data_IF_763134747602
#
_entry.id   IF_763134747602
#
_cell.length_a   1.000
_cell.length_b   1.000
_cell.length_c   1.000
_cell.angle_alpha   90.00
_cell.angle_beta   90.00
_cell.angle_gamma   90.00
#
_symmetry.space_group_name_H-M   'P 1'
#
loop_
_entity.id
_entity.type
_entity.pdbx_description
1 polymer ?
#
# COMPACT_ATOMS: atom_id res chain seq x y z
N UNK A 1 -4.69 12.94 35.61
CA UNK A 1 -4.10 12.17 34.63
C UNK A 1 -4.92 12.13 33.61
N UNK A 2 -5.41 13.46 32.71
CA UNK A 2 -6.85 12.93 31.65
C UNK A 2 -5.97 11.99 30.52
N UNK A 3 -7.25 11.01 30.42
CA UNK A 3 -6.75 9.98 29.42
C UNK A 3 -7.16 10.79 28.39
N UNK A 4 -6.37 11.08 27.40
CA UNK A 4 -5.79 11.70 26.02
C UNK A 4 -6.24 10.43 25.52
N UNK A 5 -7.96 10.22 25.68
CA UNK A 5 -8.40 9.18 24.59
C UNK A 5 -7.66 9.50 23.20
N UNK A 6 -6.78 8.60 22.47
CA UNK A 6 -6.63 8.83 21.38
C UNK A 6 -7.48 8.77 19.90
N UNK A 7 -7.54 9.99 19.79
CA UNK A 7 -8.53 10.61 18.41
C UNK A 7 -8.09 9.27 17.34
N UNK A 8 -8.57 8.13 17.33
CA UNK A 8 -8.70 7.52 16.23
C UNK A 8 -8.30 8.06 15.15
N UNK A 9 -7.53 8.16 14.26
CA UNK A 9 -7.33 8.90 13.04
C UNK A 9 -8.19 7.88 12.10
N UNK A 10 -8.70 8.56 10.57
CA UNK A 10 -8.54 7.33 9.66
C UNK A 10 -7.42 6.80 9.00
N UNK A 11 -6.83 5.58 8.55
CA UNK A 11 -5.79 5.51 7.68
C UNK A 11 -5.79 5.20 6.66
N UNK A 12 -4.49 5.93 6.34
CA UNK A 12 -3.75 5.66 4.33
C UNK A 12 -3.38 4.08 4.63
N UNK A 13 -3.88 3.64 3.67
CA UNK A 13 -3.68 2.52 2.81
C UNK A 13 -2.93 2.97 1.50
N UNK A 14 -1.68 2.14 1.23
CA UNK A 14 -1.28 2.23 -0.45
C UNK A 14 -0.07 1.14 -0.13
N UNK A 15 0.00 0.86 -2.06
CA UNK A 15 0.43 0.16 -2.32
C UNK A 15 1.32 0.38 -3.79
N UNK A 16 2.62 0.02 -3.86
CA UNK A 16 3.13 0.51 -5.26
C UNK A 16 3.39 -0.40 -6.20
N UNK A 17 3.33 -0.75 -7.50
CA UNK A 17 4.02 -1.06 -8.06
C UNK A 17 5.31 -0.71 -8.56
N UNK A 18 6.33 -1.61 -8.64
CA UNK A 18 8.02 -1.24 -9.67
C UNK A 18 8.41 -2.21 -10.48
N UNK A 19 9.30 -1.54 -10.70
CA UNK A 19 10.28 -2.57 -11.75
C UNK A 19 11.29 -3.67 -11.29
N UNK A 20 11.03 -3.35 -9.94
CA UNK A 20 11.80 -4.68 -9.00
C UNK A 20 11.98 -3.97 -7.91
N UNK A 21 13.05 -4.94 -7.10
CA UNK A 21 12.81 -4.62 -5.59
C UNK A 21 14.02 -3.98 -4.88
N UNK A 22 14.86 -3.29 -5.89
CA UNK A 22 16.05 -2.78 -5.80
C UNK A 22 16.01 -1.26 -5.71
N UNK A 23 16.10 -0.51 -4.37
CA UNK A 23 16.04 0.70 -4.38
C UNK A 23 16.96 1.33 -5.47
N UNK A 24 18.06 1.26 -5.33
CA UNK A 24 19.24 2.16 -6.39
C UNK A 24 18.76 2.05 -7.96
N UNK A 25 18.32 1.22 -8.99
CA UNK A 25 17.75 0.75 -9.78
C UNK A 25 16.25 0.68 -10.21
N UNK A 26 15.60 0.12 -9.59
CA UNK A 26 14.39 0.20 -9.68
C UNK A 26 13.43 1.26 -9.41
N UNK A 27 12.46 1.26 -9.92
CA UNK A 27 11.56 2.60 -10.14
C UNK A 27 9.95 2.62 -10.04
N UNK A 28 9.29 3.13 -9.49
CA UNK A 28 7.98 3.17 -9.09
C UNK A 28 7.53 3.12 -10.66
N UNK A 29 6.32 2.50 -10.77
CA UNK A 29 5.29 2.23 -12.20
C UNK A 29 4.11 2.11 -11.93
N UNK A 30 3.60 2.42 -10.48
CA UNK A 30 1.63 2.18 -10.34
C UNK A 30 1.99 2.41 -8.79
N UNK A 31 1.11 3.85 -8.72
CA UNK A 31 0.48 3.98 -7.07
C UNK A 31 -0.98 4.03 -6.61
N UNK A 32 -1.51 3.49 -5.58
CA UNK A 32 -2.89 4.06 -5.26
C UNK A 32 -3.17 3.40 -3.76
N UNK A 33 -3.97 4.25 -3.46
CA UNK A 33 -4.50 4.56 -2.07
C UNK A 33 -5.89 4.47 -1.85
N UNK A 34 -6.31 3.81 -0.72
CA UNK A 34 -7.49 4.08 -0.02
C UNK A 34 -7.27 4.11 1.21
N UNK A 35 -8.58 5.23 1.96
CA UNK A 35 -8.46 5.83 3.17
C UNK A 35 -9.99 4.70 3.45
N UNK A 36 -8.98 3.92 4.91
CA UNK A 36 -10.21 3.16 6.05
C UNK A 36 -10.61 4.41 7.34
N UNK A 37 -11.72 4.39 7.76
CA UNK A 37 -12.15 4.72 9.20
C UNK A 37 -10.83 3.41 9.84
N UNK A 38 -11.12 3.77 11.28
CA UNK A 38 -10.45 2.89 12.48
C UNK A 38 -10.73 0.88 12.49
N UNK A 39 -12.01 1.11 12.27
CA UNK A 39 -12.39 -0.18 11.68
C UNK A 39 -12.90 -1.15 10.26
N UNK A 40 -12.06 -0.43 10.00
CA UNK A 40 -11.69 -0.70 8.33
C UNK A 40 -12.48 -1.03 7.63
N UNK A 41 -13.16 0.32 7.69
CA UNK A 41 -14.68 0.82 6.88
C UNK A 41 -13.73 1.40 5.46
N UNK A 42 -14.04 0.96 4.27
CA UNK A 42 -13.36 1.59 2.92
C UNK A 42 -13.92 3.03 3.36
N UNK A 43 -13.73 4.30 3.72
CA UNK A 43 -14.01 5.89 2.86
C UNK A 43 -13.62 6.32 1.66
N UNK A 44 -13.00 5.92 0.92
CA UNK A 44 -12.60 6.39 0.03
C UNK A 44 -11.17 5.90 -0.69
N UNK A 45 -11.45 5.98 -1.86
CA UNK A 45 -10.34 4.96 -3.07
C UNK A 45 -9.41 6.58 -4.54
N UNK A 46 -8.08 6.59 -4.46
CA UNK A 46 -7.74 6.87 -5.16
C UNK A 46 -7.85 6.00 -6.75
N UNK A 47 -7.76 7.10 -8.00
CA UNK A 47 -7.55 6.08 -9.16
C UNK A 47 -5.93 5.11 -8.56
N UNK A 48 -5.95 4.73 -9.63
CA UNK A 48 -4.90 3.57 -9.60
C UNK A 48 -3.78 4.58 -11.07
N UNK A 49 -2.38 5.29 -10.35
CA UNK A 49 -2.05 6.01 -11.46
C UNK A 49 -0.60 5.05 -12.07
N UNK A 50 -1.04 5.07 -12.93
CA UNK A 50 0.25 4.15 -13.26
C UNK A 50 0.78 5.70 -13.81
N UNK A 51 2.68 5.29 -13.56
CA UNK A 51 3.49 6.56 -13.58
C UNK A 51 4.71 6.10 -14.75
N UNK A 52 4.54 7.07 -15.65
CA UNK A 52 5.18 6.96 -17.14
C UNK A 52 6.82 6.63 -16.70
N UNK A 53 7.10 5.77 -17.60
CA UNK A 53 8.61 5.32 -17.23
C UNK A 53 9.14 5.40 -18.64
N UNK A 54 10.57 5.54 -19.65
CA UNK A 54 11.18 5.12 -20.57
C UNK A 54 11.34 3.73 -20.58
N UNK A 55 11.28 2.92 -22.29
CA UNK A 55 11.41 1.70 -22.77
C UNK A 55 12.51 1.36 -21.86
N UNK A 56 13.88 1.99 -21.95
CA UNK A 56 14.83 1.58 -21.57
C UNK A 56 14.67 0.70 -19.93
N UNK A 57 13.93 1.54 -19.44
CA UNK A 57 13.51 1.43 -17.76
C UNK A 57 12.66 0.10 -17.65
N UNK A 58 11.35 0.13 -18.71
CA UNK A 58 10.60 -1.03 -18.99
C UNK A 58 11.43 -2.37 -18.82
N UNK A 59 12.43 -2.07 -20.62
CA UNK A 59 13.37 -3.50 -20.26
C UNK A 59 14.15 -3.71 -19.61
N UNK A 60 14.52 -3.11 -18.47
CA UNK A 60 15.32 -3.46 -18.08
C UNK A 60 15.00 -4.56 -16.11
N UNK A 61 13.43 -4.40 -16.25
CA UNK A 61 12.73 -5.23 -15.63
C UNK A 61 13.77 -6.81 -15.65
N UNK A 62 13.09 -7.57 -14.13
CA UNK A 62 13.45 -8.92 -14.16
C UNK A 62 12.39 -9.14 -14.85
N UNK A 63 12.80 -11.01 -15.01
CA UNK A 63 11.66 -11.71 -16.17
C UNK A 63 10.54 -12.09 -15.09
N UNK A 64 10.11 -11.84 -13.69
CA UNK A 64 9.03 -11.69 -12.73
C UNK A 64 8.46 -10.38 -13.58
N UNK A 65 8.93 -9.83 -13.14
CA UNK A 65 8.07 -8.24 -13.87
C UNK A 65 7.40 -7.89 -14.65
N UNK A 66 8.52 -8.53 -15.98
CA UNK A 66 7.98 -8.31 -17.50
C UNK A 66 6.94 -9.15 -17.73
N UNK A 67 6.60 -10.42 -16.92
CA UNK A 67 5.41 -11.21 -16.81
C UNK A 67 4.14 -10.41 -16.08
N UNK A 68 4.48 -10.42 -14.91
CA UNK A 68 3.67 -9.74 -14.26
C UNK A 68 2.73 -8.75 -14.42
N UNK A 69 3.13 -8.11 -14.76
CA UNK A 69 3.26 -6.53 -15.31
C UNK A 69 2.81 -6.59 -16.67
N UNK A 70 3.44 -7.34 -17.33
CA UNK A 70 3.01 -7.63 -18.81
C UNK A 70 1.34 -8.15 -19.26
N UNK A 71 1.12 -9.22 -18.08
CA UNK A 71 -0.29 -9.83 -18.00
C UNK A 71 -1.54 -9.29 -17.33
N UNK A 72 -0.81 -8.32 -16.57
CA UNK A 72 -1.89 -6.98 -15.83
C UNK A 72 -2.06 -6.45 -16.74
N UNK A 73 -1.87 -6.06 -17.94
CA UNK A 73 -1.78 -4.65 -18.66
C UNK A 73 -1.24 -3.34 -18.17
N UNK A 74 -0.39 -3.33 -17.02
CA UNK A 74 -0.03 -2.94 -16.41
C UNK A 74 1.54 -1.73 -17.62
N UNK A 75 2.05 -2.60 -17.42
CA UNK A 75 3.22 -1.97 -18.81
C UNK A 75 2.67 -1.54 -19.89
N UNK A 76 1.74 -1.88 -20.39
CA UNK A 76 1.25 -1.00 -21.30
C UNK A 76 0.67 0.45 -20.91
N UNK A 77 -0.17 0.33 -19.94
CA UNK A 77 -0.61 1.80 -18.99
C UNK A 77 0.52 2.60 -18.76
N UNK A 78 1.70 1.94 -18.31
CA UNK A 78 2.89 2.69 -18.12
C UNK A 78 3.18 3.70 -19.40
N UNK A 79 3.32 2.91 -20.43
CA UNK A 79 4.07 3.13 -21.43
C UNK A 79 3.00 4.47 -22.46
N UNK A 80 1.51 4.18 -22.06
CA UNK A 80 0.58 4.95 -22.26
C UNK A 80 0.23 6.60 -21.70
N UNK A 81 0.81 6.10 -20.13
CA UNK A 81 0.97 7.37 -19.37
C UNK A 81 1.58 8.68 -19.46
N UNK A 82 0.88 9.68 -19.14
CA UNK A 82 1.52 10.96 -19.34
C UNK A 82 1.89 11.20 -17.85
N UNK A 83 1.76 10.74 -17.07
CA UNK A 83 1.96 10.95 -15.46
C UNK A 83 3.43 10.97 -15.24
N UNK A 84 3.94 11.40 -14.64
CA UNK A 84 5.32 12.12 -13.98
C UNK A 84 5.12 11.58 -12.27
N UNK A 85 6.41 11.17 -11.83
CA UNK A 85 6.53 11.01 -10.56
C UNK A 85 5.63 11.88 -9.47
N UNK A 86 6.20 13.46 -9.99
CA UNK A 86 5.70 14.54 -8.69
C UNK A 86 4.38 15.09 -9.21
N UNK A 87 3.43 14.81 -10.59
CA UNK A 87 2.29 14.57 -10.64
C UNK A 87 1.71 13.56 -9.49
N UNK A 88 2.27 12.64 -9.94
CA UNK A 88 1.47 11.32 -9.02
C UNK A 88 1.00 11.48 -7.70
N UNK A 89 2.10 12.20 -7.21
CA UNK A 89 2.99 12.62 -5.71
C UNK A 89 1.45 13.67 -5.30
N UNK A 90 1.98 14.53 -5.75
CA UNK A 90 0.71 15.35 -5.34
C UNK A 90 -1.01 14.92 -5.60
N UNK A 91 -1.17 14.37 -6.93
CA UNK A 91 -3.03 13.70 -7.06
C UNK A 91 -2.84 12.36 -5.76
N UNK A 92 -1.76 11.85 -5.14
CA UNK A 92 -2.46 10.97 -3.74
C UNK A 92 -2.27 12.04 -2.55
N UNK A 93 -1.66 13.03 -3.09
CA UNK A 93 -1.01 14.02 -1.55
C UNK A 93 -2.80 14.72 -1.44
N UNK A 94 -2.78 15.30 -2.55
CA UNK A 94 -4.61 16.02 -3.03
C UNK A 94 -5.63 14.93 -2.75
N UNK A 95 -5.69 13.62 -2.92
CA UNK A 95 -6.80 13.01 -2.38
C UNK A 95 -6.43 12.42 -1.06
N UNK A 96 -5.29 12.16 -0.54
CA UNK A 96 -5.26 11.99 1.55
C UNK A 96 -5.84 13.06 2.36
N UNK A 97 -5.34 14.64 1.62
CA UNK A 97 -5.53 15.54 2.79
C UNK A 97 -6.77 16.03 3.25
N UNK A 98 -8.02 15.68 2.71
CA UNK A 98 -8.98 16.02 3.12
C UNK A 98 -9.78 15.06 4.20
N UNK A 99 -8.77 13.11 3.92
CA UNK A 99 -9.31 12.81 5.18
C UNK A 99 -8.59 12.46 6.43
N UNK A 100 -7.24 12.59 6.36
CA UNK A 100 -6.10 12.35 7.23
C UNK A 100 -5.45 13.57 7.28
N UNK A 101 -4.76 14.36 8.47
CA UNK A 101 -3.89 15.45 8.78
C UNK A 101 -2.67 14.76 8.66
N UNK A 102 -1.36 15.54 8.30
CA UNK A 102 -0.14 15.29 8.01
C UNK A 102 0.48 14.63 9.71
N UNK A 103 0.98 13.35 9.61
CA UNK A 103 1.45 13.14 10.64
C UNK A 103 0.70 11.75 11.20
N UNK A 104 -0.77 12.05 11.17
CA UNK A 104 -1.38 11.34 12.09
C UNK A 104 -1.73 9.47 11.23
N UNK A 105 -1.84 9.47 10.35
CA UNK A 105 -1.94 8.06 10.04
C UNK A 105 -0.55 7.21 10.03
N UNK A 106 -0.60 6.13 10.33
CA UNK A 106 0.91 5.31 9.91
C UNK A 106 0.63 5.08 7.93
N UNK A 107 1.61 4.25 7.66
CA UNK A 107 1.70 3.72 6.29
C UNK A 107 0.96 2.24 6.58
N UNK A 108 -0.04 2.19 5.90
CA UNK A 108 -0.62 0.95 6.06
C UNK A 108 -0.79 -0.39 4.63
N UNK A 109 -0.60 -1.43 4.91
CA UNK A 109 -0.56 -2.26 3.86
C UNK A 109 0.43 -3.65 3.90
N UNK A 110 0.26 -4.80 2.90
CA UNK A 110 1.37 -5.87 3.14
C UNK A 110 2.63 -5.50 3.11
N UNK A 111 3.28 -5.89 3.30
CA UNK A 111 5.13 -5.90 3.55
C UNK A 111 5.66 -4.14 2.81
N UNK A 112 4.54 -3.43 3.78
CA UNK A 112 4.58 -2.47 3.34
C UNK A 112 5.84 -1.34 3.56
N UNK A 113 6.91 -1.47 3.91
CA UNK A 113 8.12 -1.40 4.50
C UNK A 113 8.58 -1.47 2.97
N UNK A 114 9.21 -2.07 2.60
CA UNK A 114 9.21 -1.94 0.91
C UNK A 114 8.88 -0.77 0.15
N UNK A 115 7.88 -0.50 0.25
CA UNK A 115 7.14 0.70 -0.48
C UNK A 115 7.46 2.04 0.05
N UNK A 116 7.60 2.00 1.58
CA UNK A 116 8.27 3.17 2.20
C UNK A 116 9.79 3.42 2.10
N UNK A 117 10.41 2.37 1.38
CA UNK A 117 11.76 2.84 1.41
C UNK A 117 11.71 3.72 -0.45
N UNK A 118 10.73 3.18 -1.44
CA UNK A 118 10.68 3.62 -2.57
C UNK A 118 10.00 4.94 -2.64
N UNK A 119 9.32 5.58 -1.51
CA UNK A 119 8.31 6.66 -1.20
C UNK A 119 9.46 7.74 -0.80
N UNK A 120 10.13 7.15 0.12
CA UNK A 120 11.49 7.78 0.84
C UNK A 120 12.04 8.87 -0.45
N UNK A 121 12.28 7.67 -1.24
CA UNK A 121 13.25 8.11 -2.38
C UNK A 121 12.48 8.98 -3.29
N UNK A 122 11.66 8.61 -3.74
CA UNK A 122 10.59 9.11 -5.28
C UNK A 122 9.83 9.86 -4.62
N UNK A 123 9.23 10.10 -3.34
CA UNK A 123 7.96 10.65 -3.07
C UNK A 123 8.53 11.56 -1.71
N UNK A 124 9.28 12.14 -1.33
CA UNK A 124 9.67 12.44 -0.06
C UNK A 124 8.27 13.07 0.18
N UNK A 125 7.88 14.03 -0.34
CA UNK A 125 6.49 15.34 0.38
C UNK A 125 5.19 14.17 0.64
N UNK A 126 5.33 12.67 0.20
CA UNK A 126 4.15 12.29 0.35
C UNK A 126 4.82 11.35 1.66
N UNK A 127 5.77 10.84 1.34
CA UNK A 127 6.35 10.05 3.11
C UNK A 127 6.63 10.79 3.96
N UNK A 128 6.47 12.07 3.95
CA UNK A 128 6.27 13.24 5.24
C UNK A 128 5.36 13.17 5.77
N UNK A 129 4.03 13.10 4.86
CA UNK A 129 2.99 12.86 4.94
C UNK A 129 2.18 11.84 6.18
N UNK A 130 3.42 10.91 6.59
CA UNK A 130 2.71 9.57 7.19
C UNK A 130 3.45 10.04 8.16
N UNK A 131 3.00 9.06 9.58
CA UNK A 131 3.07 8.59 10.60
C UNK A 131 4.38 8.16 10.38
N UNK A 132 5.71 8.23 11.11
CA UNK A 132 6.88 7.20 11.25
C UNK A 132 6.49 5.94 10.94
N UNK A 133 5.58 5.30 11.85
CA UNK A 133 4.94 3.78 11.63
C UNK A 133 4.39 3.08 10.68
N UNK A 134 4.40 2.18 11.06
CA UNK A 134 3.82 1.25 10.19
C UNK A 134 2.92 0.19 10.67
N UNK A 135 1.43 0.28 9.72
CA UNK A 135 0.56 -1.01 10.03
C UNK A 135 0.88 -1.91 8.94
N UNK A 136 1.95 -2.75 9.52
CA UNK A 136 1.81 -3.89 8.11
C UNK A 136 1.49 -5.24 8.25
N UNK A 137 0.37 -5.49 7.50
CA UNK A 137 -0.45 -6.94 7.61
C UNK A 137 0.93 -7.98 7.51
N UNK A 138 1.73 -7.74 7.25
CA UNK A 138 2.72 -9.19 6.63
C UNK A 138 3.21 -9.79 8.24
N UNK A 139 2.89 -8.73 8.95
CA UNK A 139 3.67 -9.01 10.72
C UNK A 139 2.73 -9.62 10.94
N UNK A 140 1.13 -9.73 10.90
CA UNK A 140 0.41 -10.25 11.54
C UNK A 140 0.31 -11.85 10.86
N UNK A 141 0.45 -11.95 9.38
CA UNK A 141 0.49 -13.14 9.11
C UNK A 141 1.66 -14.03 9.58
N UNK A 142 3.18 -13.37 9.54
CA UNK A 142 3.84 -14.21 10.56
C UNK A 142 4.17 -14.53 11.85
N UNK A 143 3.03 -13.37 12.24
CA UNK A 143 2.59 -14.24 13.94
C UNK A 143 1.68 -15.28 13.92
N UNK A 144 0.59 -14.95 13.24
CA UNK A 144 -0.36 -15.90 12.97
C UNK A 144 0.30 -17.52 12.63
N UNK A 145 1.34 -17.70 11.72
CA UNK A 145 2.17 -18.79 11.30
C UNK A 145 3.17 -19.21 12.67
N UNK A 146 3.26 -18.51 13.53
CA UNK A 146 3.86 -19.20 14.87
C UNK A 146 2.65 -19.00 16.03
N UNK A 147 2.39 -18.51 15.96
CA UNK A 147 0.95 -18.65 17.15
C UNK A 147 -0.28 -18.90 17.25
N UNK A 148 -0.58 -18.68 16.18
CA UNK A 148 -2.27 -19.66 15.22
C UNK A 148 -2.09 -20.14 14.13
N UNK A 149 -1.38 -21.47 13.53
CA UNK A 149 -1.08 -21.79 12.27
C UNK A 149 -2.60 -22.23 12.00
N UNK A 150 -3.68 -22.57 12.31
CA UNK A 150 -4.89 -23.35 12.14
C UNK A 150 -5.60 -22.21 11.15
N UNK A 151 -5.16 -20.66 11.32
CA UNK A 151 -6.27 -19.52 10.61
C UNK A 151 -5.56 -19.39 9.28
N UNK A 152 -4.19 -20.14 8.83
CA UNK A 152 -3.53 -19.46 7.53
C UNK A 152 -3.71 -20.23 6.54
N UNK A 153 -4.71 -21.13 6.55
CA UNK A 153 -5.44 -21.98 5.60
C UNK A 153 -6.77 -21.21 5.37
N UNK A 154 -7.44 -20.24 6.03
CA UNK A 154 -8.55 -19.72 6.27
C UNK A 154 -9.15 -18.55 5.15
N UNK A 155 -8.02 -17.97 4.71
CA UNK A 155 -7.30 -16.36 3.84
C UNK A 155 -6.58 -16.70 2.85
N UNK A 156 -7.55 -16.57 1.67
CA UNK A 156 -6.86 -16.67 0.23
C UNK A 156 -7.00 -15.53 -0.61
N UNK A 157 -5.57 -15.18 -0.98
CA UNK A 157 -5.30 -14.26 -2.10
C UNK A 157 -5.46 -14.66 -3.19
N UNK A 158 -6.34 -13.25 -3.80
CA UNK A 158 -5.97 -13.43 -5.47
C UNK A 158 -4.78 -12.99 -6.07
N UNK A 159 -4.35 -12.34 -5.44
CA UNK A 159 -3.05 -11.34 -5.53
C UNK A 159 -2.74 -11.07 -7.38
N UNK A 160 -3.92 -9.96 -7.69
CA UNK A 160 -3.79 -9.46 -9.44
C UNK A 160 -2.80 -8.35 -9.25
N UNK A 161 -1.76 -8.22 -8.53
CA UNK A 161 -0.82 -7.47 -9.07
C UNK A 161 -1.40 -6.25 -9.36
N UNK A 162 -2.33 -5.38 -8.94
CA UNK A 162 -2.75 -4.08 -9.24
C UNK A 162 -2.76 -3.18 -7.87
N UNK A 163 -2.50 -2.38 -7.95
CA UNK A 163 -2.27 -1.54 -6.88
C UNK A 163 -3.45 -1.27 -5.86
N UNK A 164 -4.34 -1.02 -6.27
CA UNK A 164 -5.48 -0.83 -6.23
C UNK A 164 -6.66 -2.39 -5.21
N UNK A 165 -6.83 -3.38 -6.17
CA UNK A 165 -7.00 -4.36 -5.39
C UNK A 165 -5.93 -5.14 -4.55
N UNK A 166 -4.75 -4.69 -4.72
CA UNK A 166 -3.70 -5.65 -3.76
C UNK A 166 -4.01 -4.81 -2.37
N UNK A 167 -4.18 -3.60 -2.29
CA UNK A 167 -4.58 -2.82 -0.75
C UNK A 167 -6.18 -3.25 -0.24
N UNK A 168 -6.68 -3.53 -1.40
CA UNK A 168 -8.35 -3.79 -0.79
C UNK A 168 -8.17 -5.48 -0.20
N UNK A 169 -7.42 -6.45 -0.80
CA UNK A 169 -6.92 -7.85 -0.71
C UNK A 169 -6.35 -7.34 1.14
N UNK A 170 -5.38 -6.50 1.29
CA UNK A 170 -4.63 -6.30 2.79
C UNK A 170 -5.17 -5.49 3.06
N UNK A 171 -6.61 -4.68 3.22
CA UNK A 171 -7.66 -4.58 4.18
C UNK A 171 -8.40 -5.16 4.68
N UNK A 172 -8.98 -6.44 3.69
CA UNK A 172 -9.65 -7.79 3.95
C UNK A 172 -8.64 -8.98 4.85
N UNK A 173 -7.45 -8.90 4.49
CA UNK A 173 -6.58 -9.78 5.50
C UNK A 173 -6.24 -9.33 6.65
N UNK A 174 -6.56 -7.77 6.79
CA UNK A 174 -6.27 -7.39 7.92
C UNK A 174 -7.84 -7.73 9.04
N UNK A 175 -8.78 -7.19 8.58
CA UNK A 175 -10.12 -7.85 9.14
C UNK A 175 -9.87 -9.07 9.46
N UNK A 176 -9.82 -9.86 8.59
CA UNK A 176 -9.60 -11.37 9.09
C UNK A 176 -8.77 -11.62 10.42
N UNK A 177 -7.47 -11.01 10.45
CA UNK A 177 -6.26 -11.29 11.22
C UNK A 177 -7.03 -10.78 12.77
N UNK A 178 -7.68 -9.61 12.56
CA UNK A 178 -8.66 -8.72 13.73
C UNK A 178 -9.83 -9.47 14.18
N UNK A 179 -10.09 -10.57 13.67
CA UNK A 179 -11.41 -11.29 14.05
C UNK A 179 -10.62 -12.32 14.51
N UNK A 180 -9.69 -12.64 13.98
CA UNK A 180 -9.38 -14.07 14.54
C UNK A 180 -8.06 -14.14 14.87
N UNK A 181 -7.14 -13.33 15.35
CA UNK A 181 -6.14 -13.30 15.97
C UNK A 181 -5.94 -12.41 16.88
N UNK A 182 -6.80 -11.63 17.01
CA UNK A 182 -6.65 -10.67 18.17
C UNK A 182 -7.69 -10.58 19.39
N UNK A 183 -7.42 -10.90 20.49
CA UNK A 183 -8.60 -10.64 21.37
C UNK A 183 -8.53 -9.44 21.48
N UNK A 184 -10.05 -9.42 21.10
CA UNK A 184 -9.98 -7.36 21.08
C UNK A 184 -11.57 -7.63 22.44
N UNK A 185 -11.20 -6.79 23.22
CA UNK A 185 -12.15 -6.13 23.98
C UNK A 185 -12.24 -4.93 23.83
N UNK A 186 -13.37 -4.93 22.67
CA UNK A 186 -13.78 -3.55 21.88
C UNK A 186 -15.03 -3.40 23.15
N UNK A 187 -14.98 -2.48 24.13
CA UNK A 187 -15.85 -1.52 24.74
C UNK A 187 -16.80 -0.63 24.53
#
# INVERSE_FOLDING_TARGET
MSDVAQTKSNLIWLDLEMTGLEIDTCHIIEIAAIITDPDLNILAESPAIAIHQNEDILKSMNSWCIKTHGESGLTERVRQSNIGLNEAEQMILEFIKPYVKKGQSPLCGNSVWQDRKFLAKYMPTLEDYFHYRLLDVSSFKIAASFWKPSILQQFDKQSTHLALDDIKESIDEMKFYQANLLNLDIT
#
